data_IF_899579101526
#
_entry.id   IF_899579101526
#
_cell.length_a   1.000
_cell.length_b   1.000
_cell.length_c   1.000
_cell.angle_alpha   90.00
_cell.angle_beta   90.00
_cell.angle_gamma   90.00
#
_symmetry.space_group_name_H-M   'P 1'
#
loop_
_entity.id
_entity.type
_entity.pdbx_description
1 polymer ?
#
# COMPACT_ATOMS: atom_id res chain seq x y z
N UNK A 1 16.80 -38.21 -3.69
CA UNK A 1 16.69 -36.97 -3.10
C UNK A 1 16.31 -36.44 -1.88
N UNK A 2 17.07 -35.75 -1.09
CA UNK A 2 16.67 -35.28 0.21
C UNK A 2 15.64 -33.97 0.09
N UNK A 3 14.29 -34.02 0.42
CA UNK A 3 13.41 -32.73 0.38
C UNK A 3 14.38 -31.65 1.06
N UNK A 4 14.80 -30.81 0.10
CA UNK A 4 15.19 -29.68 0.37
C UNK A 4 14.06 -28.78 1.69
N UNK A 5 14.16 -28.58 2.66
CA UNK A 5 13.74 -28.15 4.04
C UNK A 5 14.05 -26.10 3.35
N UNK A 6 13.09 -25.59 2.83
CA UNK A 6 12.94 -24.75 2.55
C UNK A 6 12.41 -23.22 3.58
N UNK A 7 12.49 -21.97 3.62
CA UNK A 7 12.63 -20.77 4.61
C UNK A 7 11.63 -20.02 3.75
N UNK A 8 10.96 -19.35 4.54
CA UNK A 8 9.82 -18.21 3.74
C UNK A 8 9.92 -17.03 5.05
N UNK A 9 10.40 -16.04 4.54
CA UNK A 9 10.50 -14.69 5.58
C UNK A 9 9.04 -13.56 4.79
N UNK A 10 8.35 -13.78 5.69
CA UNK A 10 7.56 -12.51 5.79
C UNK A 10 8.12 -11.34 6.42
N UNK A 11 8.34 -10.24 5.45
CA UNK A 11 9.02 -8.76 6.47
C UNK A 11 7.95 -8.25 6.25
N UNK A 12 7.43 -7.72 7.58
CA UNK A 12 6.04 -6.74 7.72
C UNK A 12 6.70 -5.50 7.84
N UNK A 13 5.98 -4.59 6.79
CA UNK A 13 5.98 -3.26 6.63
C UNK A 13 5.03 -2.12 7.27
N UNK A 14 5.22 -1.07 7.53
CA UNK A 14 4.14 0.28 7.73
C UNK A 14 4.11 0.68 6.39
N UNK A 15 2.94 0.53 5.44
CA UNK A 15 2.98 1.20 4.42
C UNK A 15 2.67 3.06 4.58
N UNK A 16 2.55 3.42 5.35
CA UNK A 16 2.90 4.75 5.40
C UNK A 16 4.23 5.02 6.14
N UNK A 17 5.02 4.50 6.23
CA UNK A 17 6.86 5.43 6.71
C UNK A 17 7.59 4.21 6.21
N UNK A 18 7.22 3.30 5.86
CA UNK A 18 8.73 2.09 5.27
C UNK A 18 8.90 1.25 6.79
N UNK A 19 8.66 1.86 7.37
CA UNK A 19 8.92 1.04 8.79
C UNK A 19 9.07 -0.05 9.35
N UNK A 20 8.93 -0.23 10.41
CA UNK A 20 8.68 -1.45 11.14
C UNK A 20 6.63 -1.18 11.80
N UNK A 21 6.12 -2.33 11.41
CA UNK A 21 4.81 -2.13 12.46
C UNK A 21 4.69 -1.85 13.40
N UNK A 22 4.16 -0.48 13.86
CA UNK A 22 3.52 -0.21 15.45
C UNK A 22 2.64 -1.36 16.12
N UNK A 23 2.60 -1.75 17.47
CA UNK A 23 1.66 -2.27 18.22
C UNK A 23 1.99 -3.94 18.04
N UNK A 24 1.14 -4.63 18.15
CA UNK A 24 1.18 -6.09 18.50
C UNK A 24 1.07 -6.72 16.69
N UNK A 25 1.55 -7.45 16.51
CA UNK A 25 1.45 -8.72 14.94
C UNK A 25 1.33 -9.68 15.35
N UNK A 26 0.34 -10.57 14.24
CA UNK A 26 0.20 -12.15 14.52
C UNK A 26 0.28 -12.36 13.26
N UNK A 27 1.04 -13.44 12.87
CA UNK A 27 1.32 -13.87 11.82
C UNK A 27 0.94 -15.88 12.02
N UNK A 28 0.05 -16.09 10.90
CA UNK A 28 -0.07 -17.27 11.15
C UNK A 28 -0.15 -17.98 9.58
N UNK A 29 0.08 -19.20 9.41
CA UNK A 29 -0.25 -20.34 7.31
C UNK A 29 -0.46 -21.44 7.98
N UNK A 30 -1.89 -21.30 6.49
CA UNK A 30 -2.78 -22.50 6.50
C UNK A 30 -1.74 -23.65 6.77
N UNK A 31 -2.22 -25.01 7.57
CA UNK A 31 -1.57 -26.14 7.88
C UNK A 31 -0.53 -25.95 8.43
N UNK A 32 0.24 -24.84 8.89
CA UNK A 32 1.01 -24.49 10.04
C UNK A 32 0.96 -24.75 11.23
N UNK A 33 1.49 -25.86 12.45
CA UNK A 33 1.49 -25.74 13.54
C UNK A 33 2.05 -25.10 14.29
N UNK A 34 3.20 -24.96 13.70
CA UNK A 34 4.16 -24.26 14.57
C UNK A 34 4.16 -22.88 14.25
N UNK A 35 4.15 -21.42 15.06
CA UNK A 35 4.35 -19.86 14.61
C UNK A 35 6.05 -19.48 14.09
N UNK A 36 6.00 -18.58 13.25
CA UNK A 36 6.72 -18.17 12.71
C UNK A 36 7.87 -17.72 13.96
N UNK A 37 9.06 -17.53 13.57
CA UNK A 37 10.29 -16.90 14.27
C UNK A 37 9.84 -15.79 13.94
N UNK A 38 9.36 -14.77 14.94
CA UNK A 38 9.48 -13.17 15.10
C UNK A 38 11.13 -13.02 15.25
N UNK A 39 11.35 -11.50 14.72
CA UNK A 39 12.90 -10.49 14.56
C UNK A 39 12.26 -9.19 14.81
N UNK A 40 12.78 -8.77 15.61
CA UNK A 40 12.37 -7.25 16.05
C UNK A 40 12.41 -6.23 14.78
N UNK A 41 13.51 -6.50 13.54
CA UNK A 41 12.97 -6.01 12.21
C UNK A 41 11.55 -5.84 11.56
N UNK A 42 10.31 -6.65 12.08
CA UNK A 42 9.33 -7.03 11.39
C UNK A 42 9.29 -7.98 10.49
N UNK A 43 10.13 -8.90 10.77
CA UNK A 43 10.57 -10.52 10.56
C UNK A 43 10.16 -11.65 10.50
N UNK A 44 9.07 -12.51 10.14
CA UNK A 44 8.36 -13.84 10.40
C UNK A 44 9.10 -14.65 9.85
N UNK A 45 9.84 -15.78 10.56
CA UNK A 45 10.54 -16.73 9.57
C UNK A 45 10.16 -18.19 9.78
N UNK A 46 9.28 -18.44 8.90
CA UNK A 46 8.84 -19.85 8.61
C UNK A 46 9.79 -20.65 8.35
N UNK A 47 10.12 -22.00 9.21
CA UNK A 47 11.17 -22.90 8.67
C UNK A 47 11.07 -24.59 8.59
N UNK A 48 11.82 -25.27 7.54
CA UNK A 48 11.36 -26.32 7.58
C UNK A 48 10.16 -26.38 6.55
N UNK A 49 9.99 -25.82 5.72
CA UNK A 49 8.75 -25.75 5.33
C UNK A 49 9.07 -26.25 3.55
N UNK A 50 8.22 -27.67 3.02
CA UNK A 50 8.13 -28.42 2.27
C UNK A 50 7.67 -26.74 0.61
N UNK A 51 8.23 -27.83 -0.51
CA UNK A 51 7.82 -26.94 -1.52
C UNK A 51 7.08 -27.09 -1.98
N UNK A 52 5.88 -26.17 -2.19
CA UNK A 52 4.63 -25.30 -2.15
C UNK A 52 3.79 -24.07 -2.18
N UNK A 53 2.87 -23.70 -2.27
CA UNK A 53 2.07 -22.79 -1.93
C UNK A 53 1.50 -22.33 -0.31
N UNK A 54 1.94 -21.75 0.08
CA UNK A 54 1.42 -20.92 1.26
C UNK A 54 0.67 -20.08 1.16
N UNK A 55 -0.52 -20.09 2.34
CA UNK A 55 -1.55 -18.56 2.59
C UNK A 55 -1.23 -18.25 4.24
N UNK A 56 -0.35 -17.08 3.78
CA UNK A 56 -0.39 -16.85 5.12
C UNK A 56 -1.39 -15.55 5.60
N UNK A 57 -1.67 -15.23 7.06
CA UNK A 57 -2.43 -14.34 7.34
C UNK A 57 -1.74 -13.91 8.55
N UNK A 58 -2.02 -12.04 8.23
CA UNK A 58 -1.38 -11.42 9.15
C UNK A 58 -2.36 -10.50 9.72
N UNK A 59 -2.48 -10.68 11.19
CA UNK A 59 -3.53 -9.69 12.19
C UNK A 59 -2.61 -8.68 13.29
N UNK A 60 -2.83 -7.42 12.50
CA UNK A 60 -2.07 -6.36 13.40
C UNK A 60 -3.06 -5.48 14.18
N UNK A 61 -2.62 -4.76 15.16
CA UNK A 61 -3.31 -3.46 15.96
C UNK A 61 -3.71 -2.32 15.35
N UNK A 62 -2.93 -1.90 14.45
CA UNK A 62 -3.63 -0.71 14.04
C UNK A 62 -3.42 -0.89 12.47
N UNK A 63 -3.50 -1.82 11.91
CA UNK A 63 -3.60 -2.38 10.42
C UNK A 63 -4.53 -3.39 10.10
N UNK A 64 -5.24 -2.92 9.23
CA UNK A 64 -5.99 -4.15 8.35
C UNK A 64 -5.44 -5.45 8.58
N UNK A 65 -6.28 -6.38 8.60
CA UNK A 65 -5.30 -7.87 8.28
C UNK A 65 -5.63 -7.82 6.85
N UNK A 66 -4.60 -8.76 6.91
CA UNK A 66 -3.91 -9.15 5.16
C UNK A 66 -3.58 -10.40 5.32
N UNK A 67 -3.71 -11.19 3.71
CA UNK A 67 -3.65 -12.27 3.64
C UNK A 67 -3.04 -12.33 2.46
N UNK A 68 -1.72 -12.89 2.32
CA UNK A 68 -0.78 -13.33 1.25
C UNK A 68 -0.39 -14.50 1.11
N UNK A 69 -0.58 -14.86 -0.19
CA UNK A 69 -0.17 -16.38 -0.79
C UNK A 69 0.84 -16.32 -1.56
N UNK A 70 1.85 -17.36 -1.17
CA UNK A 70 3.63 -17.14 -1.69
C UNK A 70 3.40 -18.96 -2.34
N UNK A 71 4.16 -18.62 -3.31
CA UNK A 71 4.80 -19.79 -3.87
C UNK A 71 6.35 -19.85 -3.38
N UNK A 72 6.34 -20.63 -2.66
CA UNK A 72 8.23 -21.21 -2.53
C UNK A 72 8.92 -21.32 -3.73
N UNK A 73 8.34 -22.01 -4.60
CA UNK A 73 9.24 -22.34 -6.29
C UNK A 73 9.38 -20.89 -6.90
N UNK A 74 8.67 -19.88 -6.79
CA UNK A 74 9.12 -18.57 -6.90
C UNK A 74 10.07 -17.39 -6.24
N UNK A 75 10.48 -18.25 -5.30
CA UNK A 75 10.88 -17.33 -4.55
C UNK A 75 12.63 -17.17 -4.73
N UNK A 76 13.44 -16.44 -4.49
CA UNK A 76 15.19 -16.91 -4.61
C UNK A 76 15.47 -17.82 -3.08
N UNK A 77 15.81 -18.81 -3.47
CA UNK A 77 16.22 -19.51 -2.72
C UNK A 77 17.31 -18.96 -1.34
N UNK A 78 18.39 -18.22 -1.73
CA UNK A 78 19.27 -17.29 -1.38
C UNK A 78 18.69 -16.27 -0.41
N UNK A 79 17.78 -16.01 -1.11
CA UNK A 79 16.64 -14.86 -0.37
C UNK A 79 15.06 -14.90 -0.62
N UNK A 80 14.54 -15.85 0.67
CA UNK A 80 13.18 -15.96 0.56
C UNK A 80 12.09 -14.80 1.10
N UNK A 81 12.30 -14.04 1.04
CA UNK A 81 11.90 -12.60 1.58
C UNK A 81 10.83 -12.14 0.43
N UNK A 82 9.79 -12.37 1.29
CA UNK A 82 8.19 -11.56 1.06
C UNK A 82 7.77 -10.29 1.67
N UNK A 83 8.17 -8.79 0.93
CA UNK A 83 7.77 -8.16 1.71
C UNK A 83 6.17 -7.55 1.69
N UNK A 84 5.18 -7.42 3.09
CA UNK A 84 4.23 -7.56 3.18
C UNK A 84 4.11 -6.17 3.72
N UNK A 85 3.38 -5.01 2.92
CA UNK A 85 3.19 -3.76 3.51
C UNK A 85 1.47 -3.74 3.92
N UNK A 86 1.66 -3.28 5.22
CA UNK A 86 0.48 -3.29 6.51
C UNK A 86 -0.03 -1.63 5.60
N UNK A 87 -1.53 -1.89 5.42
CA UNK A 87 -2.22 -0.18 5.32
C UNK A 87 -2.68 0.18 6.70
N UNK A 88 -2.14 1.21 7.71
CA UNK A 88 -2.75 1.60 8.46
C UNK A 88 -4.69 1.70 8.69
N UNK A 89 -5.27 1.26 9.83
CA UNK A 89 -6.53 1.74 9.67
C UNK A 89 -6.59 3.35 10.39
N UNK A 90 -7.91 3.76 10.82
CA UNK A 90 -8.32 4.84 11.19
C UNK A 90 -7.76 5.16 12.79
N UNK A 91 -7.37 4.31 13.03
CA UNK A 91 -6.99 4.30 14.69
C UNK A 91 -5.42 3.95 14.53
N UNK A 92 -4.93 4.46 13.32
CA UNK A 92 -3.59 4.68 13.62
C UNK A 92 -2.87 5.44 13.71
N UNK A 93 -2.01 5.70 15.08
CA UNK A 93 -1.24 6.72 15.62
C UNK A 93 -0.53 8.15 14.97
N UNK A 94 -1.20 8.25 14.09
CA UNK A 94 -0.64 9.45 12.85
C UNK A 94 -0.25 9.98 13.95
N UNK A 95 1.73 10.95 13.90
CA UNK A 95 2.17 11.82 14.06
C UNK A 95 1.13 13.36 13.54
N UNK A 96 1.26 13.77 14.71
CA UNK A 96 0.52 15.54 14.41
C UNK A 96 0.93 15.97 13.22
N UNK A 97 2.10 16.40 12.69
CA UNK A 97 2.29 16.79 11.76
C UNK A 97 2.47 16.03 10.21
N UNK A 98 1.05 15.00 10.46
CA UNK A 98 1.13 13.78 9.36
C UNK A 98 -0.05 14.98 8.55
N UNK A 99 0.28 15.00 6.89
CA UNK A 99 -0.43 15.55 6.09
C UNK A 99 -1.64 14.25 6.23
N UNK A 100 -2.65 14.40 6.50
CA UNK A 100 -3.99 13.78 6.61
C UNK A 100 -5.18 13.90 6.51
N UNK A 101 -5.86 13.17 5.18
CA UNK A 101 -7.34 13.47 5.08
C UNK A 101 -7.51 12.21 5.99
N UNK A 102 -9.17 12.69 6.68
CA UNK A 102 -9.95 11.76 7.77
C UNK A 102 -11.40 11.89 7.41
N UNK A 103 -12.22 11.19 7.08
CA UNK A 103 -13.40 10.61 6.64
C UNK A 103 -13.99 9.63 7.20
N UNK A 104 -15.52 10.27 7.55
CA UNK A 104 -16.34 8.51 8.21
C UNK A 104 -17.57 8.45 6.67
N UNK A 105 -17.77 7.23 6.07
CA UNK A 105 -18.67 7.12 5.40
C UNK A 105 -19.84 6.23 5.41
N UNK A 106 -20.80 7.17 5.92
CA UNK A 106 -22.39 6.72 6.10
C UNK A 106 -23.40 6.70 4.47
N UNK A 107 -23.94 5.60 4.93
CA UNK A 107 -25.62 5.38 3.99
C UNK A 107 -26.52 6.50 4.05
N UNK A 108 -27.83 6.41 3.42
CA UNK A 108 -28.44 7.18 3.35
C UNK A 108 -29.24 7.77 4.97
N UNK A 109 -29.08 6.42 5.51
CA UNK A 109 -29.66 6.37 6.87
C UNK A 109 -28.89 6.26 7.85
N UNK A 110 -27.52 6.99 7.40
CA UNK A 110 -26.66 7.43 8.53
C UNK A 110 -25.79 6.20 9.02
N UNK A 111 -26.30 5.19 8.45
CA UNK A 111 -25.61 3.58 8.99
C UNK A 111 -23.64 3.81 8.65
N UNK A 112 -23.30 3.36 9.19
CA UNK A 112 -21.57 3.55 8.97
C UNK A 112 -21.43 2.50 7.94
N UNK A 113 -21.09 2.49 6.98
CA UNK A 113 -20.63 1.99 6.07
C UNK A 113 -18.45 1.10 6.06
N UNK A 114 -18.73 -0.07 6.62
CA UNK A 114 -17.65 -1.03 6.89
C UNK A 114 -16.93 -1.58 5.43
N UNK A 115 -15.66 -1.52 5.56
CA UNK A 115 -14.90 -2.42 4.21
C UNK A 115 -15.42 -1.28 2.76
N UNK A 116 -15.26 -0.67 2.60
CA UNK A 116 -15.19 0.84 1.42
C UNK A 116 -14.28 1.00 1.66
N UNK A 117 -13.50 0.68 0.22
CA UNK A 117 -12.64 1.18 -0.83
C UNK A 117 -12.45 2.62 -0.88
N UNK A 118 -11.19 2.79 -0.42
CA UNK A 118 -10.93 4.72 -0.75
C UNK A 118 -9.52 4.68 -1.18
N UNK A 119 -9.06 5.58 -2.14
CA UNK A 119 -8.13 5.70 -2.48
C UNK A 119 -8.22 7.43 -2.75
N UNK A 120 -6.91 8.10 -2.77
CA UNK A 120 -6.54 9.36 -2.43
C UNK A 120 -5.32 9.63 -3.63
N UNK A 121 -5.19 10.19 -4.53
CA UNK A 121 -3.91 9.93 -5.59
C UNK A 121 -3.19 11.35 -5.47
N UNK A 122 -2.56 12.15 -5.58
CA UNK A 122 -2.07 13.24 -5.46
C UNK A 122 -1.86 13.86 -6.97
N UNK A 123 -3.20 14.65 -7.58
CA UNK A 123 -2.87 15.31 -9.21
C UNK A 123 -2.35 15.97 -9.22
N UNK A 124 -1.88 17.19 -8.33
CA UNK A 124 -1.38 18.33 -8.82
C UNK A 124 0.53 17.50 -9.53
N UNK A 125 0.76 18.60 -10.26
CA UNK A 125 2.19 18.15 -11.01
C UNK A 125 3.50 18.31 -9.82
N UNK A 126 3.35 19.52 -8.76
CA UNK A 126 4.21 19.39 -7.62
C UNK A 126 4.41 18.31 -6.62
N UNK A 127 3.06 17.29 -6.77
CA UNK A 127 3.24 16.23 -6.60
C UNK A 127 3.72 15.27 -6.84
N UNK A 128 4.15 15.02 -8.15
CA UNK A 128 4.79 14.23 -8.96
C UNK A 128 6.03 13.66 -8.43
N UNK A 129 6.12 12.38 -8.35
CA UNK A 129 6.85 11.60 -7.53
C UNK A 129 8.43 11.66 -8.23
N UNK A 130 7.73 11.11 -9.42
CA UNK A 130 9.09 10.60 -10.45
C UNK A 130 7.98 10.73 -11.62
N UNK A 131 9.00 10.41 -12.97
CA UNK A 131 8.58 10.05 -14.11
C UNK A 131 9.38 8.78 -14.95
N UNK A 132 8.51 8.13 -15.72
CA UNK A 132 8.82 7.17 -16.27
C UNK A 132 10.28 7.42 -17.35
N UNK A 133 11.61 6.68 -17.41
CA UNK A 133 12.83 7.00 -17.90
C UNK A 133 12.07 6.97 -19.67
N UNK A 134 11.76 5.45 -19.88
CA UNK A 134 11.66 4.57 -20.51
C UNK A 134 9.55 4.33 -20.90
N UNK A 135 9.32 3.56 -22.24
CA UNK A 135 7.68 3.16 -21.39
C UNK A 135 8.45 1.97 -21.38
N UNK A 136 6.97 1.74 -20.84
CA UNK A 136 7.03 0.68 -19.58
C UNK A 136 5.58 -0.23 -19.93
N UNK A 137 6.09 -1.70 -20.34
CA UNK A 137 4.99 -2.25 -20.77
C UNK A 137 4.31 -3.32 -19.91
N UNK A 138 3.43 -3.56 -20.36
CA UNK A 138 2.19 -4.41 -19.15
C UNK A 138 2.66 -5.82 -19.29
N UNK A 139 2.60 -6.47 -18.50
CA UNK A 139 3.19 -7.53 -17.97
C UNK A 139 4.10 -7.29 -16.92
N UNK A 140 5.08 -6.08 -17.13
CA UNK A 140 6.71 -5.73 -16.56
C UNK A 140 6.63 -5.38 -15.20
N UNK A 141 7.23 -6.17 -14.44
CA UNK A 141 7.92 -5.88 -13.16
C UNK A 141 8.85 -4.50 -12.82
N UNK A 142 9.21 -4.55 -13.42
CA UNK A 142 10.15 -3.47 -13.47
C UNK A 142 9.67 -1.74 -14.29
N UNK A 143 10.05 -1.12 -13.37
CA UNK A 143 9.91 0.51 -13.78
C UNK A 143 11.15 1.17 -13.55
N UNK A 144 11.71 1.80 -14.74
CA UNK A 144 12.93 2.99 -15.25
C UNK A 144 12.49 4.18 -14.75
N UNK A 145 12.83 5.04 -13.29
CA UNK A 145 12.42 6.36 -13.34
C UNK A 145 13.32 7.18 -13.51
N UNK A 146 13.34 8.43 -13.48
CA UNK A 146 13.74 9.95 -13.84
C UNK A 146 12.95 10.92 -12.85
N UNK A 147 13.70 12.32 -12.62
CA UNK A 147 13.36 13.14 -12.18
C UNK A 147 12.55 12.94 -10.62
N UNK A 148 13.69 12.37 -9.82
CA UNK A 148 12.96 11.43 -8.36
C UNK A 148 12.87 12.83 -7.68
N UNK A 149 11.88 13.19 -6.68
CA UNK A 149 11.66 13.98 -5.55
C UNK A 149 11.60 13.25 -4.40
N UNK A 150 12.92 13.47 -4.33
CA UNK A 150 13.12 12.14 -2.49
C UNK A 150 13.18 10.99 -3.04
N UNK A 151 13.18 10.12 -2.04
CA UNK A 151 13.28 8.71 -2.01
C UNK A 151 12.01 7.75 -1.77
N UNK A 152 12.11 6.97 -3.16
CA UNK A 152 10.84 5.64 -3.14
C UNK A 152 11.17 4.33 -2.51
N UNK A 153 10.70 4.19 -1.51
CA UNK A 153 10.95 3.11 -0.57
C UNK A 153 10.17 1.97 -0.83
N UNK A 154 10.28 0.69 -0.61
CA UNK A 154 9.67 -0.63 -0.90
C UNK A 154 8.56 -0.55 0.23
N UNK A 155 7.00 -1.09 0.05
CA UNK A 155 5.96 -0.97 0.52
C UNK A 155 5.51 0.33 0.20
N UNK A 156 5.91 1.44 -0.58
CA UNK A 156 5.38 2.45 -1.21
C UNK A 156 4.26 2.36 -2.27
N UNK A 157 3.24 3.19 -2.11
CA UNK A 157 2.27 2.74 -3.26
C UNK A 157 2.33 4.62 -3.85
N UNK A 158 1.95 4.23 -5.52
CA UNK A 158 1.77 5.11 -6.16
C UNK A 158 1.02 4.48 -7.40
N UNK A 159 0.44 6.35 -8.03
CA UNK A 159 -0.42 5.86 -9.24
C UNK A 159 0.07 6.11 -10.71
N UNK A 160 0.21 5.35 -11.24
CA UNK A 160 0.98 5.43 -13.03
C UNK A 160 -0.33 5.32 -13.70
N UNK A 161 -1.09 6.59 -14.23
CA UNK A 161 -1.99 6.30 -14.44
C UNK A 161 -3.12 6.31 -13.39
N UNK A 162 -4.19 5.25 -14.12
CA UNK A 162 -5.14 4.58 -13.62
C UNK A 162 -4.84 3.53 -12.47
N UNK A 163 -3.73 2.97 -12.82
CA UNK A 163 -3.26 1.78 -11.81
C UNK A 163 -2.22 2.39 -10.31
N UNK A 164 -2.69 1.43 -9.61
CA UNK A 164 -2.24 1.81 -8.19
C UNK A 164 -0.76 0.57 -8.74
N UNK A 165 0.37 0.91 -8.04
CA UNK A 165 1.52 -0.08 -7.81
C UNK A 165 1.85 0.10 -6.21
N UNK A 166 2.51 -0.99 -5.93
CA UNK A 166 2.81 -1.38 -4.59
C UNK A 166 5.18 -1.23 -5.22
N UNK A 167 5.88 -0.61 -4.29
CA UNK A 167 7.01 -1.10 -4.95
C UNK A 167 7.44 -2.33 -3.70
N UNK A 168 8.28 -3.37 -4.39
CA UNK A 168 8.95 -4.80 -4.24
C UNK A 168 10.05 -4.03 -3.96
N UNK A 169 10.90 -3.21 -4.40
CA UNK A 169 12.26 -3.73 -4.30
C UNK A 169 12.88 -2.31 -4.90
N UNK A 170 13.77 -1.84 -4.70
CA UNK A 170 14.75 -0.65 -5.40
C UNK A 170 16.42 -0.72 -5.44
N UNK A 171 16.31 -0.85 -6.50
CA UNK A 171 17.74 -0.84 -7.31
C UNK A 171 18.19 0.50 -7.50
N UNK A 172 18.78 1.65 -6.53
CA UNK A 172 19.06 3.02 -6.76
C UNK A 172 20.05 2.87 -7.93
N UNK A 173 21.10 2.38 -7.66
CA UNK A 173 22.21 2.58 -8.46
C UNK A 173 21.84 2.19 -10.39
N UNK A 174 20.85 1.47 -10.48
CA UNK A 174 20.45 1.04 -12.18
C UNK A 174 18.87 2.62 -12.54
N UNK A 175 18.32 2.91 -11.05
CA UNK A 175 17.17 3.43 -11.03
C UNK A 175 16.09 2.52 -10.99
N UNK A 176 16.38 1.12 -11.16
CA UNK A 176 15.25 0.10 -11.26
C UNK A 176 14.31 -0.06 -10.12
N UNK A 177 13.23 0.26 -10.36
CA UNK A 177 12.05 0.23 -9.30
C UNK A 177 11.44 -1.48 -9.25
N UNK A 178 11.63 -2.09 -8.55
CA UNK A 178 10.82 -3.83 -8.74
C UNK A 178 9.16 -3.35 -8.64
N UNK A 179 8.12 -3.85 -8.85
CA UNK A 179 6.75 -3.53 -8.64
C UNK A 179 6.63 -5.67 -7.79
N UNK A 180 5.14 -5.28 -6.88
CA UNK A 180 4.79 -6.68 -6.25
C UNK A 180 4.16 -6.87 -6.91
N UNK A 181 3.49 -6.43 -8.48
CA UNK A 181 2.35 -6.98 -8.79
C UNK A 181 2.60 -6.16 -10.25
N UNK A 182 2.79 -6.86 -11.55
CA UNK A 182 2.76 -6.45 -12.84
C UNK A 182 2.03 -5.23 -12.90
N UNK A 183 2.71 -4.47 -14.33
CA UNK A 183 1.37 -3.42 -14.69
C UNK A 183 0.62 -3.81 -15.89
N UNK A 184 -0.52 -3.80 -15.28
CA UNK A 184 -1.97 -4.16 -15.77
C UNK A 184 -1.89 -3.61 -17.38
N UNK A 185 -0.94 -2.39 -18.23
CA UNK A 185 -1.08 -2.13 -19.51
C UNK A 185 0.63 -1.40 -19.70
N UNK A 186 0.41 -0.70 -20.33
CA UNK A 186 1.96 -0.35 -21.22
C UNK A 186 1.45 1.42 -20.77
N UNK A 187 2.61 2.27 -20.59
CA UNK A 187 2.95 3.18 -20.04
C UNK A 187 3.81 4.13 -20.78
N UNK A 188 3.02 5.64 -21.74
CA UNK A 188 4.42 6.02 -22.11
C UNK A 188 5.40 6.63 -21.23
N UNK A 189 6.20 7.19 -22.21
CA UNK A 189 7.50 7.77 -21.64
C UNK A 189 7.84 8.81 -20.52
N UNK A 190 8.41 8.60 -19.81
CA UNK A 190 7.68 10.55 -19.15
C UNK A 190 6.52 10.50 -18.51
N UNK A 191 5.64 9.13 -18.45
CA UNK A 191 3.94 9.44 -17.78
C UNK A 191 4.82 9.49 -16.03
N UNK A 192 3.52 9.91 -15.14
CA UNK A 192 3.95 10.82 -13.82
C UNK A 192 3.55 9.38 -13.14
N UNK A 193 4.54 9.30 -12.10
CA UNK A 193 4.55 8.32 -11.15
C UNK A 193 3.80 9.78 -9.49
N UNK A 194 2.86 9.63 -9.03
CA UNK A 194 2.22 10.23 -8.20
C UNK A 194 2.03 9.50 -7.25
N UNK A 195 2.18 10.24 -5.76
CA UNK A 195 2.10 9.76 -4.50
C UNK A 195 0.52 9.01 -4.34
N UNK A 196 0.07 7.55 -4.39
CA UNK A 196 -1.15 7.17 -3.54
C UNK A 196 -1.20 6.65 -2.39
N UNK A 197 -2.38 6.60 -1.73
CA UNK A 197 -3.05 5.75 -0.62
C UNK A 197 -4.08 5.11 -0.88
N UNK A 198 -4.28 3.69 -1.01
CA UNK A 198 -5.36 2.75 -1.03
C UNK A 198 -5.75 1.90 0.68
N UNK A 199 -6.63 2.60 0.49
CA UNK A 199 -6.79 1.96 2.03
C UNK A 199 -8.81 1.47 2.15
N UNK A 200 -9.39 1.49 3.37
CA UNK A 200 -10.91 0.91 3.68
C UNK A 200 -11.21 2.08 4.74
N UNK A 201 -12.33 2.07 4.10
CA UNK A 201 -13.32 2.04 6.44
C UNK A 201 -13.50 1.47 7.33
N UNK A 202 -12.75 1.34 8.46
CA UNK A 202 -13.16 0.30 9.63
C UNK A 202 -14.48 0.36 9.52
N UNK A 203 -14.78 -0.51 10.82
CA UNK A 203 -15.91 -0.93 11.28
C UNK A 203 -17.23 -0.08 12.73
N UNK A 204 -16.44 1.10 11.99
CA UNK A 204 -17.28 2.37 11.97
C UNK A 204 -17.42 3.20 10.96
N UNK A 205 -16.70 2.68 9.74
CA UNK A 205 -16.77 3.62 8.80
C UNK A 205 -15.84 4.75 8.57
N UNK A 206 -15.01 4.55 9.45
CA UNK A 206 -14.05 5.80 9.78
C UNK A 206 -12.79 5.84 8.32
N UNK A 207 -12.28 6.78 7.68
CA UNK A 207 -10.89 6.31 6.59
C UNK A 207 -9.84 7.00 7.05
N UNK A 208 -9.05 6.77 6.80
CA UNK A 208 -7.62 8.17 7.20
C UNK A 208 -6.96 7.54 6.02
N UNK A 209 -6.38 9.09 4.84
CA UNK A 209 -5.62 8.62 3.70
C UNK A 209 -4.24 9.80 4.18
N UNK A 210 -3.48 9.16 4.70
CA UNK A 210 -2.00 9.51 5.34
C UNK A 210 -0.72 9.55 4.21
N UNK A 211 -0.34 11.11 3.87
CA UNK A 211 0.11 11.75 2.50
C UNK A 211 2.28 11.77 3.44
N UNK A 212 2.75 10.86 3.47
CA UNK A 212 3.63 10.96 4.02
C UNK A 212 5.31 11.83 3.25
N UNK A 213 5.00 11.94 1.56
CA UNK A 213 5.88 12.29 0.61
C UNK A 213 5.82 13.19 0.27
N UNK A 214 4.98 13.82 -0.14
CA UNK A 214 4.24 15.01 -0.93
C UNK A 214 5.09 15.68 -0.59
N UNK A 215 5.96 16.60 -1.48
CA UNK A 215 6.71 17.87 -1.73
C UNK A 215 6.45 19.09 -1.92
N UNK A 216 5.00 19.56 -1.61
CA UNK A 216 4.28 20.84 -1.50
C UNK A 216 3.79 21.23 -0.54
N UNK A 217 3.49 22.22 -0.03
CA UNK A 217 2.93 22.90 0.81
C UNK A 217 1.36 22.73 0.70
N UNK A 218 1.16 22.20 0.12
CA UNK A 218 -0.41 22.36 -0.92
C UNK A 218 -0.57 21.79 -1.71
N UNK A 219 -1.42 20.63 -2.22
CA UNK A 219 -1.43 20.05 -3.66
C UNK A 219 -3.13 19.62 -3.17
N UNK A 220 -3.69 19.20 -4.53
CA UNK A 220 -5.29 18.91 -5.09
C UNK A 220 -4.92 17.08 -4.42
N UNK A 221 -6.12 16.47 -4.28
CA UNK A 221 -6.10 14.89 -4.20
C UNK A 221 -7.29 14.27 -4.42
N UNK A 222 -7.42 13.91 -5.83
CA UNK A 222 -8.16 13.18 -6.22
C UNK A 222 -8.76 11.56 -5.36
N UNK A 223 -9.92 11.72 -4.36
CA UNK A 223 -10.55 10.92 -4.09
C UNK A 223 -11.52 10.17 -4.59
N UNK A 224 -11.13 8.89 -5.01
CA UNK A 224 -12.22 7.88 -5.51
C UNK A 224 -12.86 6.97 -4.12
N UNK A 225 -14.00 6.70 -4.15
CA UNK A 225 -14.79 5.83 -3.21
C UNK A 225 -15.49 4.42 -3.89
N UNK A 226 -15.60 3.40 -3.70
CA UNK A 226 -15.82 2.34 -4.26
C UNK A 226 -17.18 1.52 -3.59
N UNK A 227 -18.24 1.70 -3.87
CA UNK A 227 -19.26 1.41 -2.98
C UNK A 227 -20.15 0.46 -4.31
N UNK A 228 -20.16 -0.52 -4.16
CA UNK A 228 -20.58 -1.70 -5.27
C UNK A 228 -19.97 -1.97 -6.50
N UNK A 229 -20.36 -1.07 -7.59
CA UNK A 229 -20.23 -1.51 -8.78
C UNK A 229 -20.03 -0.18 -9.18
N UNK A 230 -19.73 0.94 -8.15
CA UNK A 230 -20.13 2.16 -8.35
C UNK A 230 -18.67 3.01 -7.75
N UNK A 231 -18.02 3.44 -8.45
CA UNK A 231 -16.63 4.91 -8.28
C UNK A 231 -18.00 6.26 -7.89
N UNK A 232 -17.10 6.75 -6.75
CA UNK A 232 -17.71 7.98 -6.48
C UNK A 232 -15.87 9.12 -6.76
N UNK A 233 -16.76 10.47 -7.21
CA UNK A 233 -15.29 10.80 -7.20
C UNK A 233 -15.10 12.33 -6.37
N UNK A 234 -14.42 12.56 -6.14
CA UNK A 234 -13.73 14.02 -5.87
C UNK A 234 -12.42 14.54 -5.38
N UNK A 235 -12.11 15.87 -6.19
CA UNK A 235 -10.76 16.70 -5.36
C UNK A 235 -10.97 17.51 -4.46
N UNK A 236 -10.31 17.20 -3.31
CA UNK A 236 -10.14 17.83 -2.11
C UNK A 236 -8.60 18.57 -2.52
N UNK A 237 -8.75 20.09 -1.55
CA UNK A 237 -7.06 20.53 -1.59
C UNK A 237 -6.92 19.78 -0.20
N UNK A 238 -5.54 19.69 -0.18
CA UNK A 238 -5.12 19.04 0.98
C UNK A 238 -3.58 20.09 1.32
N UNK A 239 -3.36 20.49 2.71
CA UNK A 239 -2.00 21.40 2.73
C UNK A 239 -0.83 20.63 4.00
N UNK A 240 0.03 20.66 3.54
CA UNK A 240 1.21 19.71 4.44
C UNK A 240 1.54 20.04 5.82
N UNK A 241 1.51 18.70 6.35
CA UNK A 241 1.36 18.35 7.74
C UNK A 241 0.09 18.83 8.45
N UNK A 242 -1.27 19.01 7.87
CA UNK A 242 -2.15 19.19 8.30
C UNK A 242 -3.40 18.12 8.20
N UNK A 243 -4.34 18.27 9.04
CA UNK A 243 -5.58 17.57 8.88
C UNK A 243 -6.66 18.03 8.07
N UNK A 244 -7.21 17.34 7.04
CA UNK A 244 -8.29 17.36 6.24
C UNK A 244 -9.28 16.61 6.87
N UNK A 245 -10.16 17.30 7.94
CA UNK A 245 -11.21 16.49 8.57
C UNK A 245 -12.98 16.61 7.47
N UNK A 246 -13.38 15.95 6.34
CA UNK A 246 -14.65 15.71 5.79
C UNK A 246 -15.42 15.47 6.52
N UNK A 247 -15.62 15.07 7.71
CA UNK A 247 -16.98 14.79 8.52
C UNK A 247 -17.33 13.54 8.05
N UNK A 248 -19.08 13.42 8.50
CA UNK A 248 -19.85 12.46 8.10
C UNK A 248 -19.72 12.84 6.12
N UNK A 249 -19.73 11.93 5.14
CA UNK A 249 -19.39 12.36 4.17
C UNK A 249 -20.80 11.42 3.28
N UNK A 250 -21.79 11.67 2.94
CA UNK A 250 -22.83 11.38 2.09
C UNK A 250 -21.98 10.94 0.82
N UNK A 251 -22.39 9.48 0.36
CA UNK A 251 -22.03 9.18 -1.14
C UNK A 251 -22.69 10.14 -2.50
N UNK A 252 -23.71 11.08 -2.33
CA UNK A 252 -24.32 12.13 -2.75
C UNK A 252 -23.40 13.56 -2.90
N UNK A 253 -22.44 13.42 -1.82
CA UNK A 253 -21.69 14.65 -1.95
C UNK A 253 -20.28 14.28 -2.88
N UNK A 254 -20.62 13.10 -3.82
CA UNK A 254 -19.36 13.11 -4.87
C UNK A 254 -20.40 12.68 -5.92
N UNK A 255 -21.15 12.64 -6.41
CA UNK A 255 -21.75 12.49 -7.48
C UNK A 255 -22.17 13.67 -8.28
N UNK A 256 -20.66 14.18 -8.87
CA UNK A 256 -20.72 15.16 -9.47
C UNK A 256 -20.02 14.62 -11.09
#
# INVERSE_FOLDING_TARGET
>A
MTEGKRLLVLHLIDSFNAGIPLGKCAVQADGLLRPPLQKTNGMYVFQNLETGTYTAHVQAEFYFSETVTVSLEELDPLYPVVIVPLTPKPSYPFAAETTLIRAALRDERGIAMAGVRVRGVAVSESSTKAKLLEEATGGSHELFLSRLSGRVRVGERYSLGEQTLSIADVKEASRTYLLTTPLVGNHARGASLLPCVDTWTDARGEVALAFGNCKSASFDVRLSIWVAEREFCKEVRVEESKLLNLRAVNLDDFAS
#
